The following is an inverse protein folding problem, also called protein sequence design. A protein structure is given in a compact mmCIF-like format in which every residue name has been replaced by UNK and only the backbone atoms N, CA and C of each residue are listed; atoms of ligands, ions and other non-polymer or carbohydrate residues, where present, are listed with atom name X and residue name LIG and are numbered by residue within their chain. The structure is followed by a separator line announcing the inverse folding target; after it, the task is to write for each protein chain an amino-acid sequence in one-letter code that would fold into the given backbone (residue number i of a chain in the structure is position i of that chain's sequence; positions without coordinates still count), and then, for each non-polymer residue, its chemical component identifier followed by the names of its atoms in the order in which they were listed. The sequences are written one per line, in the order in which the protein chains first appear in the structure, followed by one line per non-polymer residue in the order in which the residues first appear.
data_IF_739946679300
#
_entry.id   IF_739946679300
#
_cell.length_a   1.000
_cell.length_b   1.000
_cell.length_c   1.000
_cell.angle_alpha   90.00
_cell.angle_beta   90.00
_cell.angle_gamma   90.00
#
_symmetry.space_group_name_H-M   'P 1'
#
loop_
_entity.id
_entity.type
_entity.pdbx_description
1 polymer ?
#
# COMPACT_ATOMS: atom_id res chain seq x y z
N UNK A 1 6.75 -3.12 -51.30
CA UNK A 1 6.15 -4.50 -49.96
C UNK A 1 7.23 -3.99 -48.96
N UNK A 2 6.89 -3.79 -47.78
CA UNK A 2 5.97 -2.99 -46.89
C UNK A 2 6.84 -2.46 -45.80
N UNK A 3 5.99 -1.42 -44.91
CA UNK A 3 5.90 -1.04 -43.61
C UNK A 3 7.53 -0.92 -42.99
N UNK A 4 7.93 0.71 -42.17
CA UNK A 4 7.38 0.98 -40.98
C UNK A 4 7.33 2.36 -41.18
N UNK A 5 6.98 3.38 -41.31
CA UNK A 5 5.78 4.06 -40.27
C UNK A 5 6.01 4.69 -38.82
N UNK A 6 6.45 5.44 -38.41
CA UNK A 6 5.72 6.08 -37.16
C UNK A 6 7.40 6.12 -35.98
N UNK A 7 8.94 6.65 -36.71
CA UNK A 7 9.43 7.31 -35.25
C UNK A 7 8.81 8.83 -35.44
N UNK A 8 7.80 9.36 -34.76
CA UNK A 8 7.82 10.41 -34.37
C UNK A 8 7.69 10.82 -32.97
N UNK A 9 8.32 11.05 -32.75
CA UNK A 9 8.48 11.66 -31.08
C UNK A 9 9.47 12.51 -31.20
N UNK A 10 8.38 13.74 -30.04
CA UNK A 10 9.62 14.60 -29.79
C UNK A 10 9.43 15.61 -30.97
N UNK A 11 8.26 16.76 -31.09
CA UNK A 11 8.17 18.16 -31.81
C UNK A 11 7.08 18.35 -31.05
N UNK A 12 6.34 19.34 -31.00
CA UNK A 12 6.78 20.95 -30.20
C UNK A 12 5.83 21.90 -30.14
N UNK A 13 6.29 22.26 -28.92
CA UNK A 13 4.71 23.73 -28.51
C UNK A 13 3.27 24.11 -27.89
N UNK A 14 3.16 23.97 -26.73
CA UNK A 14 2.34 24.98 -26.57
C UNK A 14 2.36 25.79 -25.13
N UNK A 15 2.45 27.23 -24.54
CA UNK A 15 2.95 27.19 -23.63
C UNK A 15 2.17 26.96 -22.02
N UNK A 16 3.16 26.77 -20.84
CA UNK A 16 2.77 26.98 -19.96
C UNK A 16 3.52 25.66 -18.91
N UNK A 17 4.57 25.94 -18.30
CA UNK A 17 5.51 25.68 -17.11
C UNK A 17 4.79 23.90 -16.81
N UNK A 18 5.31 23.07 -17.64
CA UNK A 18 5.49 21.56 -17.07
C UNK A 18 6.67 21.17 -17.74
N UNK A 19 8.11 21.69 -17.89
CA UNK A 19 8.99 20.94 -18.37
C UNK A 19 9.86 19.91 -17.01
N UNK A 20 8.94 20.20 -15.52
CA UNK A 20 9.62 19.73 -14.64
C UNK A 20 8.80 17.77 -14.53
N UNK A 21 7.32 17.87 -14.98
CA UNK A 21 6.25 17.15 -14.55
C UNK A 21 6.51 15.43 -14.73
N UNK A 22 7.34 15.27 -15.71
CA UNK A 22 7.69 13.52 -15.98
C UNK A 22 8.75 13.00 -14.83
N UNK A 23 10.08 14.18 -14.74
CA UNK A 23 11.18 13.75 -13.87
C UNK A 23 10.58 13.85 -12.27
N UNK A 24 9.65 14.58 -12.13
CA UNK A 24 8.64 14.80 -10.89
C UNK A 24 8.02 13.64 -10.26
N UNK A 25 7.03 13.76 -11.60
CA UNK A 25 6.46 11.66 -11.65
C UNK A 25 7.25 10.90 -10.93
N UNK A 26 8.11 10.40 -11.66
CA UNK A 26 9.01 9.86 -11.67
C UNK A 26 9.78 9.20 -10.27
N UNK A 27 10.16 10.75 -9.93
CA UNK A 27 10.93 10.85 -8.50
C UNK A 27 9.85 10.37 -7.65
N UNK A 28 8.51 10.76 -7.42
CA UNK A 28 7.24 10.47 -6.62
C UNK A 28 6.80 8.76 -6.48
N UNK A 29 7.19 8.47 -7.44
CA UNK A 29 6.89 6.99 -7.59
C UNK A 29 7.41 6.01 -6.94
N UNK A 30 9.20 6.46 -7.36
CA UNK A 30 10.04 5.38 -6.18
C UNK A 30 9.94 6.02 -5.11
N UNK A 31 9.74 7.25 -4.83
CA UNK A 31 9.01 7.82 -3.40
C UNK A 31 8.12 6.81 -2.69
N UNK A 32 6.83 6.31 -2.92
CA UNK A 32 5.63 5.82 -2.63
C UNK A 32 5.43 4.11 -3.03
N UNK A 33 6.62 3.58 -3.97
CA UNK A 33 6.82 2.55 -4.27
C UNK A 33 8.06 1.99 -3.13
N UNK A 34 9.08 2.76 -3.46
CA UNK A 34 9.83 2.29 -2.00
C UNK A 34 9.73 2.29 -0.73
N UNK A 35 8.79 3.13 -0.31
CA UNK A 35 8.09 3.15 1.24
C UNK A 35 6.86 1.86 1.27
N UNK A 36 6.05 1.70 0.22
CA UNK A 36 5.70 0.51 0.15
C UNK A 36 6.72 -1.08 0.46
N UNK A 37 7.41 -0.94 -0.35
CA UNK A 37 8.10 -1.91 -0.38
C UNK A 37 8.90 -2.17 0.53
N UNK A 38 9.27 -1.16 1.37
CA UNK A 38 10.28 -1.08 3.17
C UNK A 38 9.13 -2.30 3.88
N UNK A 39 8.04 -2.12 3.78
CA UNK A 39 7.02 -2.58 5.01
C UNK A 39 6.64 -4.12 4.39
N UNK A 40 6.02 -3.59 2.77
CA UNK A 40 5.22 -5.18 2.25
C UNK A 40 5.47 -6.18 3.30
N UNK A 41 7.36 -7.11 3.11
CA UNK A 41 7.48 -7.95 3.49
C UNK A 41 7.33 -8.31 5.01
N UNK A 42 7.12 -7.03 5.39
CA UNK A 42 6.48 -7.00 7.31
C UNK A 42 5.67 -7.05 7.69
N UNK A 43 4.70 -6.57 6.83
CA UNK A 43 3.48 -6.98 7.25
C UNK A 43 2.98 -8.24 6.50
N UNK A 44 3.19 -8.15 5.45
CA UNK A 44 3.17 -9.88 4.95
C UNK A 44 3.48 -10.83 5.90
N UNK A 45 4.31 -10.44 6.56
CA UNK A 45 5.10 -11.95 7.67
C UNK A 45 4.44 -11.92 9.00
N UNK A 46 3.65 -10.70 9.29
CA UNK A 46 2.82 -10.80 10.23
C UNK A 46 1.32 -10.81 10.30
N UNK A 47 1.19 -11.02 8.87
CA UNK A 47 -0.84 -11.11 8.17
C UNK A 47 -0.37 -12.69 8.37
N UNK A 48 1.28 -13.57 8.17
CA UNK A 48 1.01 -15.40 8.19
C UNK A 48 1.29 -15.39 9.70
N UNK A 49 1.37 -14.79 10.66
CA UNK A 49 1.91 -14.47 12.02
C UNK A 49 0.20 -15.34 12.70
N UNK A 50 -0.97 -13.80 12.09
CA UNK A 50 -1.91 -13.62 13.20
C UNK A 50 -2.83 -15.00 13.09
N UNK A 51 -2.35 -16.05 12.16
CA UNK A 51 -3.04 -17.45 12.44
C UNK A 51 -2.62 -17.68 14.15
N UNK A 52 -1.95 -17.61 15.07
CA UNK A 52 -0.77 -18.24 15.36
C UNK A 52 -1.38 -16.96 16.75
N UNK A 53 -2.42 -16.02 16.68
CA UNK A 53 -2.93 -14.82 17.66
C UNK A 53 -3.56 -15.65 18.86
N UNK A 54 -4.38 -16.50 18.26
CA UNK A 54 -5.10 -17.74 19.54
C UNK A 54 -4.04 -18.57 20.82
N UNK A 55 -2.75 -18.49 19.89
CA UNK A 55 -2.07 -19.22 21.14
C UNK A 55 -1.08 -17.43 21.68
N UNK A 56 -0.40 -17.04 21.00
CA UNK A 56 0.26 -15.81 21.10
C UNK A 56 -0.68 -14.85 20.79
N UNK A 57 -1.11 -13.78 21.85
CA UNK A 57 -1.94 -12.79 21.74
C UNK A 57 -0.75 -11.32 20.91
N UNK A 58 0.46 -11.58 21.51
CA UNK A 58 1.10 -10.50 21.08
C UNK A 58 1.52 -10.26 19.77
N UNK A 59 1.22 -11.68 19.03
CA UNK A 59 1.20 -11.33 17.54
C UNK A 59 0.34 -9.98 16.88
N UNK A 60 -0.96 -9.96 17.20
CA UNK A 60 -1.52 -8.97 17.17
C UNK A 60 -1.16 -7.46 17.48
N UNK A 61 -0.31 -7.48 18.50
CA UNK A 61 0.35 -6.24 18.76
C UNK A 61 1.76 -6.04 17.80
N UNK A 62 2.62 -6.62 17.33
CA UNK A 62 3.41 -6.58 16.44
C UNK A 62 3.15 -6.33 14.82
N UNK A 63 1.50 -7.37 14.66
CA UNK A 63 0.80 -6.72 13.44
C UNK A 63 0.60 -4.85 13.73
N UNK A 64 0.14 -4.49 14.46
CA UNK A 64 -0.71 -3.14 14.69
C UNK A 64 0.56 -2.20 14.57
N UNK A 65 1.63 -3.02 15.61
CA UNK A 65 2.81 -1.54 15.37
C UNK A 65 3.50 -1.78 14.10
N UNK A 66 3.36 -2.76 13.08
CA UNK A 66 4.20 -2.64 11.70
C UNK A 66 3.39 -1.87 10.90
N UNK A 67 1.96 -1.82 10.79
CA UNK A 67 1.27 -1.28 10.13
C UNK A 67 0.82 0.24 10.60
N UNK A 68 1.15 0.88 11.43
CA UNK A 68 1.11 1.91 12.29
C UNK A 68 2.60 2.22 11.86
N UNK A 69 3.54 2.17 11.73
CA UNK A 69 4.42 2.62 11.24
C UNK A 69 5.01 2.86 9.80
N UNK A 70 4.02 1.47 8.91
CA UNK A 70 4.18 1.69 7.75
C UNK A 70 3.16 2.72 7.35
N UNK A 71 2.21 3.23 8.17
CA UNK A 71 0.86 4.74 7.95
C UNK A 71 1.84 5.75 8.15
N UNK A 72 2.63 5.75 9.31
CA UNK A 72 3.29 6.80 9.82
C UNK A 72 4.49 7.06 8.54
N UNK A 73 5.16 6.28 7.99
CA UNK A 73 6.03 6.51 6.99
C UNK A 73 5.93 6.87 5.45
N UNK A 74 4.18 6.27 5.40
CA UNK A 74 3.75 6.58 3.48
C UNK A 74 2.73 7.95 4.27
N UNK A 75 2.13 8.10 5.42
CA UNK A 75 1.27 9.58 5.59
C UNK A 75 2.35 10.84 5.57
N UNK A 76 3.41 10.37 5.99
CA UNK A 76 4.65 11.77 5.64
C UNK A 76 4.83 12.31 4.23
N UNK A 77 5.01 11.19 2.68
CA UNK A 77 5.11 11.26 1.65
C UNK A 77 3.68 12.51 0.96
N UNK A 78 4.29 13.21 0.18
CA UNK A 78 3.57 14.43 -0.24
C UNK A 78 3.73 14.03 -1.52
N UNK A 79 2.26 13.85 -2.27
CA UNK A 79 2.81 14.50 -3.55
C UNK A 79 1.98 15.06 -4.16
N UNK A 80 2.36 15.77 -5.48
CA UNK A 80 1.94 16.88 -6.20
C UNK A 80 1.04 16.56 -7.44
N UNK A 81 1.20 15.39 -7.68
CA UNK A 81 0.59 14.59 -8.47
C UNK A 81 -0.75 13.50 -8.02
N UNK A 82 -2.00 14.02 -8.65
CA UNK A 82 -2.92 13.36 -7.54
C UNK A 82 -3.73 12.42 -7.84
N UNK A 83 -3.29 11.79 -8.78
CA UNK A 83 -3.13 10.01 -8.45
C UNK A 83 -2.07 9.32 -7.90
N UNK A 84 -1.37 9.51 -7.64
CA UNK A 84 0.00 9.62 -6.61
C UNK A 84 -0.92 9.62 -5.41
N UNK A 85 -0.96 10.96 -4.88
CA UNK A 85 -1.86 11.49 -3.93
C UNK A 85 -3.42 10.34 -3.32
N UNK A 86 -4.25 9.91 -4.49
CA UNK A 86 -5.05 9.21 -4.37
C UNK A 86 -4.79 7.72 -3.73
N UNK A 87 -4.03 7.35 -4.90
CA UNK A 87 -3.36 5.73 -4.44
C UNK A 87 -2.61 5.81 -2.96
N UNK A 88 -2.18 6.74 -2.88
CA UNK A 88 -1.70 7.00 -1.11
C UNK A 88 -2.23 7.08 -0.41
N UNK A 89 -3.48 7.83 -0.56
CA UNK A 89 -5.14 7.76 0.52
C UNK A 89 -5.20 6.44 0.76
N UNK A 90 -5.84 5.30 -0.77
CA UNK A 90 -5.97 4.33 -0.47
C UNK A 90 -5.36 2.97 0.38
N UNK A 91 -3.91 3.46 0.19
CA UNK A 91 -2.75 3.30 0.78
C UNK A 91 -2.94 2.65 2.33
N UNK A 92 -3.15 4.80 2.52
CA UNK A 92 -3.22 4.56 4.17
C UNK A 92 -4.84 4.10 4.33
N UNK A 93 -5.70 4.19 4.15
CA UNK A 93 -6.98 3.64 4.68
C UNK A 93 -6.99 2.26 4.99
N UNK A 94 -6.36 1.72 3.85
CA UNK A 94 -5.66 -0.21 4.07
C UNK A 94 -4.79 -0.66 5.36
N UNK A 95 -4.24 0.64 5.84
CA UNK A 95 -3.76 0.65 6.71
C UNK A 95 -3.96 0.94 8.28
N UNK A 96 -5.12 1.55 8.37
CA UNK A 96 -6.05 2.41 8.93
C UNK A 96 -6.88 1.07 9.72
N UNK A 97 -7.35 0.39 8.67
CA UNK A 97 -8.60 -0.75 8.45
C UNK A 97 -7.40 -1.74 9.54
N UNK A 98 -6.38 -1.85 9.06
CA UNK A 98 -5.48 -3.00 9.74
C UNK A 98 -4.99 -2.72 11.13
N UNK A 99 -4.88 -1.49 11.35
CA UNK A 99 -4.25 -1.14 12.39
C UNK A 99 -5.74 -1.50 13.40
N UNK A 100 -6.98 -1.36 13.08
CA UNK A 100 -8.15 -1.36 13.79
C UNK A 100 -8.39 -3.02 14.17
N UNK A 101 -7.82 -3.67 13.02
CA UNK A 101 -8.30 -4.89 12.74
C UNK A 101 -6.87 -6.05 14.31
N UNK A 102 -5.76 -5.35 14.20
CA UNK A 102 -4.92 -5.60 15.12
C UNK A 102 -5.26 -5.12 16.85
N UNK A 103 -6.12 -4.37 17.11
CA UNK A 103 -7.11 -4.08 18.28
C UNK A 103 -8.36 -5.09 18.45
N UNK A 104 -9.05 -5.03 17.40
CA UNK A 104 -9.79 -5.97 17.47
C UNK A 104 -9.74 -7.98 17.44
N UNK A 105 -8.63 -8.03 17.07
CA UNK A 105 -8.03 -9.42 17.44
C UNK A 105 -6.90 -9.48 18.74
N UNK A 106 -7.18 -8.46 19.48
CA UNK A 106 -5.98 -8.73 20.49
C UNK A 106 -7.26 -8.59 21.60
N UNK A 107 -8.22 -8.15 21.14
CA UNK A 107 -9.53 -8.22 22.25
C UNK A 107 -10.35 -9.69 22.13
N UNK A 108 -10.49 -10.22 21.11
CA UNK A 108 -10.85 -11.15 20.67
C UNK A 108 -10.32 -12.29 21.53
N UNK A 109 -8.82 -12.61 20.89
CA UNK A 109 -7.89 -13.37 21.98
C UNK A 109 -8.03 -13.36 23.09
N UNK A 110 -8.11 -12.29 23.90
CA UNK A 110 -8.54 -12.14 25.28
C UNK A 110 -9.69 -12.11 26.22
N UNK A 111 -10.58 -12.47 25.26
CA UNK A 111 -12.08 -12.78 25.59
C UNK A 111 -12.56 -14.42 25.14
N UNK A 112 -11.91 -14.66 23.97
CA UNK A 112 -12.23 -15.98 23.23
C UNK A 112 -13.10 -15.56 22.47
N UNK A 113 -13.09 -14.72 21.53
CA UNK A 113 -14.59 -14.59 20.50
C UNK A 113 -13.65 -15.23 19.59
N UNK A 114 -13.73 -16.63 19.68
CA UNK A 114 -13.50 -16.88 18.04
C UNK A 114 -14.60 -16.53 16.58
N UNK A 115 -15.54 -16.09 16.96
CA UNK A 115 -16.27 -15.68 16.10
C UNK A 115 -15.82 -13.94 15.49
N UNK A 116 -15.30 -13.45 16.06
CA UNK A 116 -14.89 -12.09 15.89
C UNK A 116 -13.20 -12.47 15.59
N UNK A 117 -12.59 -13.28 16.03
CA UNK A 117 -10.86 -13.94 15.80
C UNK A 117 -11.25 -14.72 14.27
N UNK A 118 -12.06 -15.48 13.54
CA UNK A 118 -12.28 -16.00 12.09
C UNK A 118 -12.86 -15.14 11.55
N UNK A 119 -13.63 -13.62 11.62
CA UNK A 119 -13.92 -12.83 10.88
C UNK A 119 -12.45 -12.19 10.41
N UNK A 120 -11.76 -11.28 11.07
CA UNK A 120 -10.79 -10.82 11.56
C UNK A 120 -9.76 -11.40 10.53
N UNK A 121 -9.07 -12.85 10.87
CA UNK A 121 -8.67 -13.16 10.16
C UNK A 121 -9.08 -13.50 8.56
N UNK A 122 -10.13 -13.40 8.60
CA UNK A 122 -10.86 -13.62 6.72
C UNK A 122 -10.64 -12.29 6.15
N UNK A 123 -10.59 -11.01 6.78
CA UNK A 123 -10.58 -9.81 6.66
C UNK A 123 -8.89 -9.60 6.09
N UNK A 124 -7.66 -9.79 7.21
CA UNK A 124 -6.54 -10.03 6.99
C UNK A 124 -5.86 -9.91 5.86
N UNK A 125 -6.56 -11.62 5.39
CA UNK A 125 -6.26 -12.42 4.38
C UNK A 125 -6.25 -11.57 2.70
N UNK A 126 -7.53 -10.73 2.48
CA UNK A 126 -8.12 -9.85 1.67
C UNK A 126 -7.45 -8.55 2.03
N UNK A 127 -6.72 -8.23 3.00
CA UNK A 127 -5.96 -6.92 2.89
C UNK A 127 -4.97 -7.42 2.24
N UNK A 128 -3.73 -8.44 1.93
CA UNK A 128 -2.76 -9.09 1.50
C UNK A 128 -3.06 -8.39 -0.25
N UNK A 129 -4.33 -9.33 -0.47
CA UNK A 129 -5.12 -9.00 -1.56
C UNK A 129 -5.29 -7.57 -1.94
N UNK A 130 -5.90 -6.37 -1.82
CA UNK A 130 -5.98 -4.91 -1.85
C UNK A 130 -4.65 -4.44 -1.60
N UNK A 131 -3.62 -4.84 -0.77
CA UNK A 131 -2.30 -4.64 -0.91
C UNK A 131 -1.56 -4.70 -2.38
N UNK A 132 -1.35 -5.74 -2.58
CA UNK A 132 -1.48 -6.19 -4.45
C UNK A 132 -1.99 -5.14 -5.15
N UNK A 133 -3.58 -5.20 -5.10
CA UNK A 133 -4.09 -4.34 -6.12
C UNK A 133 -3.71 -2.75 -6.01
N UNK A 134 -2.96 -2.10 -5.12
CA UNK A 134 -2.98 -1.21 -4.59
C UNK A 134 -1.10 -1.18 -5.45
N UNK A 135 -0.51 -1.72 -4.90
CA UNK A 135 0.63 -1.78 -5.24
C UNK A 135 1.27 -1.94 -6.76
N UNK A 136 0.16 -3.18 -7.74
CA UNK A 136 0.29 -2.85 -9.18
C UNK A 136 -0.70 -1.86 -9.40
N UNK A 137 -1.63 -1.02 -9.11
CA UNK A 137 -2.08 0.38 -9.58
C UNK A 137 -0.71 1.17 -9.29
N UNK A 138 -0.01 1.33 -8.47
CA UNK A 138 0.83 2.07 -8.31
C UNK A 138 2.28 1.75 -9.09
N UNK A 139 2.38 0.69 -9.53
CA UNK A 139 3.34 0.37 -10.36
C UNK A 139 2.85 0.36 -11.71
N UNK A 140 1.79 0.16 -12.35
CA UNK A 140 1.34 0.31 -13.68
C UNK A 140 1.17 1.58 -14.00
N UNK A 141 0.94 2.75 -12.95
CA UNK A 141 0.50 4.21 -13.15
C UNK A 141 2.32 4.82 -13.00
N UNK A 142 3.40 3.97 -12.27
CA UNK A 142 4.46 4.56 -12.38
C UNK A 142 4.94 3.80 -13.54
N UNK A 143 4.65 3.14 -14.25
CA UNK A 143 5.33 2.87 -16.04
C UNK A 143 5.01 3.31 -17.08
N UNK A 144 3.84 3.87 -16.93
CA UNK A 144 2.86 4.61 -18.36
C UNK A 144 3.13 6.19 -18.15
#
# INVERSE_FOLDING_TARGET
MPSSLHRTLCMLVVAGTFAGGCQNKVGQCNELVGAIQKHTTGVKDAVDRLADVERDPSVAEAFGKLTKEAHTDIGKLEFSDARLAELRGDYLALLDRAEAWSRELAEAARTGDVQTLGEVKREAVAVAEREIAIVDAVNEYCQG
#
